data_IF_248640091810
#
_entry.id   IF_248640091810
#
_cell.length_a   1.000
_cell.length_b   1.000
_cell.length_c   1.000
_cell.angle_alpha   90.00
_cell.angle_beta   90.00
_cell.angle_gamma   90.00
#
_symmetry.space_group_name_H-M   'P 1'
#
loop_
_entity.id
_entity.type
_entity.pdbx_description
1 polymer ?
#
# COMPACT_ATOMS: atom_id res chain seq x y z
N UNK A 1 4.70 -9.13 10.78
CA UNK A 1 5.87 -8.04 10.89
C UNK A 1 6.00 -7.44 11.89
N UNK A 2 7.00 -7.07 12.48
CA UNK A 2 6.94 -6.22 14.10
C UNK A 2 7.44 -4.46 13.75
N UNK A 3 7.98 -4.36 13.01
CA UNK A 3 8.68 -2.98 12.49
C UNK A 3 8.34 -2.46 11.41
N UNK A 4 6.64 -1.94 11.00
CA UNK A 4 6.42 -1.23 10.03
C UNK A 4 6.51 0.44 10.00
N UNK A 5 7.58 0.77 9.89
CA UNK A 5 7.91 2.34 10.37
C UNK A 5 6.78 3.22 9.01
N UNK A 6 5.68 3.46 9.41
CA UNK A 6 5.30 4.07 8.21
C UNK A 6 5.96 5.29 7.46
N UNK A 7 6.10 5.56 6.67
CA UNK A 7 6.36 5.94 5.51
C UNK A 7 6.07 6.87 4.19
N UNK A 8 6.07 8.07 3.59
CA UNK A 8 5.43 8.90 2.57
C UNK A 8 6.51 8.76 1.18
N UNK A 9 7.50 7.87 1.48
CA UNK A 9 8.36 7.68 0.59
C UNK A 9 7.77 6.73 -0.53
N UNK A 10 8.22 6.93 -1.64
CA UNK A 10 7.75 6.66 -2.70
C UNK A 10 8.42 5.43 -2.98
N UNK A 11 9.13 5.15 -3.00
CA UNK A 11 10.23 3.95 -2.58
C UNK A 11 10.45 2.95 -1.60
N UNK A 12 10.32 1.39 -1.84
CA UNK A 12 10.35 0.36 -0.65
C UNK A 12 11.84 0.33 -0.63
N UNK A 13 12.44 -0.19 0.72
CA UNK A 13 14.40 -0.38 0.85
C UNK A 13 14.40 -1.74 0.12
N UNK A 14 13.61 -2.55 -0.60
CA UNK A 14 14.07 -3.81 -1.11
C UNK A 14 13.41 -3.85 -2.90
N UNK A 15 13.76 -4.39 -3.77
CA UNK A 15 12.72 -4.38 -5.44
C UNK A 15 12.07 -4.92 -5.07
N UNK A 16 10.97 -4.32 -5.47
CA UNK A 16 9.89 -5.53 -6.23
C UNK A 16 9.01 -5.83 -6.94
N UNK A 17 10.42 -5.55 -8.35
CA UNK A 17 10.37 -6.23 -9.41
C UNK A 17 12.08 -6.39 -9.78
N UNK A 18 12.60 -7.00 -10.94
CA UNK A 18 14.03 -7.42 -11.44
C UNK A 18 14.77 -6.18 -11.01
N UNK A 19 13.72 -4.66 -11.29
CA UNK A 19 14.38 -3.55 -11.83
C UNK A 19 14.27 -2.36 -11.03
N UNK A 20 12.84 -2.60 -10.32
CA UNK A 20 12.32 -1.12 -9.61
C UNK A 20 11.91 -1.86 -8.11
N UNK A 21 11.93 -0.73 -7.15
CA UNK A 21 11.40 -0.64 -5.97
C UNK A 21 10.95 0.29 -5.55
N UNK A 22 9.86 1.09 -6.47
CA UNK A 22 8.78 2.37 -6.64
C UNK A 22 7.46 1.86 -5.79
N UNK A 23 6.91 2.42 -4.93
CA UNK A 23 5.80 1.80 -4.16
C UNK A 23 4.57 1.97 -5.29
N UNK A 24 4.62 1.41 -6.16
CA UNK A 24 3.47 1.53 -7.58
C UNK A 24 2.42 0.08 -7.48
N UNK A 25 1.75 0.06 -7.49
CA UNK A 25 0.32 -1.02 -7.58
C UNK A 25 0.86 -1.62 -8.81
N UNK A 26 0.91 -0.79 -9.66
CA UNK A 26 1.11 -1.72 -11.48
C UNK A 26 1.63 -2.03 -11.47
N UNK A 27 3.33 -1.46 -10.88
CA UNK A 27 4.53 -2.53 -11.18
C UNK A 27 4.51 -3.72 -10.03
N UNK A 28 3.44 -3.22 -9.03
CA UNK A 28 3.80 -4.75 -7.97
C UNK A 28 2.95 -5.75 -8.82
N UNK A 29 1.55 -5.13 -9.82
CA UNK A 29 0.91 -5.97 -10.52
C UNK A 29 1.89 -7.07 -11.72
N UNK A 30 2.78 -5.62 -12.38
CA UNK A 30 3.39 -6.65 -13.27
C UNK A 30 4.55 -7.41 -13.15
N UNK A 31 5.05 -7.68 -11.81
CA UNK A 31 5.54 -8.63 -11.41
C UNK A 31 5.21 -9.58 -10.42
N UNK A 32 3.82 -10.07 -10.49
CA UNK A 32 3.19 -10.97 -10.02
C UNK A 32 3.76 -12.42 -10.23
N UNK A 33 4.23 -12.78 -11.04
CA UNK A 33 4.36 -13.90 -12.07
C UNK A 33 5.82 -14.29 -10.98
N UNK A 34 6.67 -13.01 -10.93
CA UNK A 34 8.10 -13.23 -10.27
C UNK A 34 7.89 -13.59 -8.68
N UNK A 35 6.63 -13.60 -7.91
CA UNK A 35 6.17 -14.18 -6.83
C UNK A 35 5.27 -15.28 -7.20
N UNK A 36 5.41 -15.90 -8.28
CA UNK A 36 4.71 -17.46 -8.43
C UNK A 36 3.05 -17.02 -8.41
N UNK A 37 2.75 -15.86 -8.43
CA UNK A 37 1.19 -15.66 -8.18
C UNK A 37 0.91 -15.67 -9.83
N UNK A 38 -0.45 -16.21 -10.07
CA UNK A 38 -1.06 -15.42 -11.48
C UNK A 38 -1.70 -14.39 -11.18
N UNK A 39 -1.59 -13.80 -12.37
CA UNK A 39 -2.52 -11.95 -12.49
C UNK A 39 -4.12 -12.21 -11.79
N UNK A 40 -4.59 -12.83 -11.46
CA UNK A 40 -6.35 -12.92 -11.35
C UNK A 40 -6.29 -12.98 -9.86
N UNK A 41 -4.99 -13.74 -9.42
CA UNK A 41 -4.88 -13.84 -7.81
C UNK A 41 -4.26 -12.60 -7.53
N UNK A 42 -3.43 -12.12 -7.86
CA UNK A 42 -3.16 -10.60 -7.54
C UNK A 42 -3.82 -9.39 -8.12
N UNK A 43 -4.47 -9.45 -8.91
CA UNK A 43 -5.42 -8.57 -9.08
C UNK A 43 -6.54 -8.13 -7.44
N UNK A 44 -6.91 -9.61 -7.62
CA UNK A 44 -7.52 -10.07 -6.26
C UNK A 44 -7.36 -9.23 -5.18
N UNK A 45 -5.90 -9.73 -4.36
CA UNK A 45 -5.28 -9.41 -3.43
C UNK A 45 -5.39 -7.67 -3.39
N UNK A 46 -4.94 -7.35 -4.21
CA UNK A 46 -4.95 -5.89 -4.65
C UNK A 46 -6.15 -5.32 -4.55
N UNK A 47 -6.98 -5.74 -5.34
CA UNK A 47 -8.49 -5.17 -4.69
C UNK A 47 -8.73 -5.21 -3.23
N UNK A 48 -8.55 -6.39 -2.51
CA UNK A 48 -9.16 -6.61 -1.28
C UNK A 48 -8.45 -5.56 -0.31
N UNK A 49 -7.12 -5.25 -0.57
CA UNK A 49 -6.49 -4.43 0.24
C UNK A 49 -6.98 -2.81 -0.33
N UNK A 50 -7.41 -2.36 -1.90
CA UNK A 50 -7.70 -0.93 -1.65
C UNK A 50 -9.01 -1.29 -1.29
N UNK A 51 -10.10 -1.87 -1.10
CA UNK A 51 -11.26 -2.04 -0.41
C UNK A 51 -11.11 -1.45 1.21
N UNK A 52 -10.63 -2.50 1.62
CA UNK A 52 -10.58 -2.15 2.98
C UNK A 52 -9.43 -1.03 3.05
N UNK A 53 -8.78 -0.37 2.51
CA UNK A 53 -8.50 1.04 3.08
C UNK A 53 -9.60 2.27 2.53
N UNK A 54 -10.43 2.15 2.30
CA UNK A 54 -11.24 2.72 1.73
C UNK A 54 -11.84 3.52 3.03
N UNK A 55 -12.08 2.91 4.10
CA UNK A 55 -12.64 3.47 5.47
C UNK A 55 -11.47 3.81 6.48
N UNK A 56 -10.18 3.77 5.98
CA UNK A 56 -8.64 3.83 7.00
C UNK A 56 -8.70 5.21 7.86
N UNK A 57 -9.19 6.07 7.27
CA UNK A 57 -9.63 7.62 7.90
C UNK A 57 -10.42 7.07 9.25
N UNK A 58 -11.80 6.60 8.68
CA UNK A 58 -12.55 6.10 10.49
C UNK A 58 -11.97 5.10 11.13
N UNK A 59 -10.86 4.45 10.80
CA UNK A 59 -10.58 3.33 11.41
C UNK A 59 -9.43 3.98 12.32
N UNK A 60 -8.47 4.87 11.51
CA UNK A 60 -7.50 5.60 12.55
C UNK A 60 -8.36 6.60 13.61
N UNK A 61 -9.11 7.53 13.06
CA UNK A 61 -10.04 7.90 14.52
C UNK A 61 -10.38 6.82 15.53
N UNK A 62 -10.76 6.11 15.36
CA UNK A 62 -11.24 4.81 16.22
C UNK A 62 -10.08 4.67 16.67
N UNK A 63 -8.98 4.49 16.29
CA UNK A 63 -8.11 4.17 17.10
C UNK A 63 -7.21 5.48 17.83
N UNK A 64 -7.69 6.49 17.60
CA UNK A 64 -7.19 7.87 18.15
C UNK A 64 -5.74 7.97 18.31
N UNK A 65 -5.54 7.79 16.76
CA UNK A 65 -4.65 8.15 15.81
C UNK A 65 -4.84 9.54 15.54
N UNK A 66 -3.57 10.71 15.98
CA UNK A 66 -4.23 12.51 15.96
C UNK A 66 -4.62 13.11 14.50
N UNK A 67 -5.06 13.75 14.40
CA UNK A 67 -5.59 14.25 13.58
C UNK A 67 -4.09 14.93 12.62
N UNK A 68 -2.87 15.04 13.27
CA UNK A 68 -1.87 15.68 12.27
C UNK A 68 -1.06 14.38 11.51
N UNK A 69 -1.07 13.58 12.28
CA UNK A 69 -1.01 11.84 11.71
C UNK A 69 -1.72 11.16 10.69
N UNK A 70 -2.84 11.45 10.60
CA UNK A 70 -3.83 11.33 9.63
C UNK A 70 -3.95 12.15 8.58
N UNK A 71 -3.94 13.35 8.61
CA UNK A 71 -3.33 14.19 7.27
C UNK A 71 -2.03 14.43 6.95
N UNK A 72 -0.64 13.67 7.69
CA UNK A 72 0.20 13.72 7.21
C UNK A 72 0.35 12.54 6.31
N UNK A 73 -0.58 11.06 6.82
CA UNK A 73 -0.56 10.27 5.43
C UNK A 73 -2.18 10.18 4.08
N UNK A 74 -2.93 11.20 4.42
CA UNK A 74 -3.72 11.81 4.01
C UNK A 74 -3.45 11.65 2.17
N UNK A 75 -2.51 12.51 2.39
CA UNK A 75 -1.85 12.83 0.17
C UNK A 75 -1.85 11.77 -0.08
N UNK A 76 -1.09 10.56 0.43
CA UNK A 76 -1.01 9.51 -0.18
C UNK A 76 -2.15 8.05 -0.58
N UNK A 77 -2.79 8.10 0.91
CA UNK A 77 -4.00 7.14 1.04
C UNK A 77 -4.66 7.68 0.37
N UNK A 78 -4.83 8.84 -0.17
CA UNK A 78 -6.29 9.30 -0.66
C UNK A 78 -6.04 9.76 -2.48
N UNK A 79 -5.07 9.65 -2.51
CA UNK A 79 -4.68 9.53 -3.93
C UNK A 79 -4.73 7.67 -4.53
N UNK A 80 -3.94 6.84 -3.71
CA UNK A 80 -3.92 5.56 -3.84
C UNK A 80 -5.37 4.65 -4.05
N UNK A 81 -6.62 5.45 -3.72
CA UNK A 81 -7.96 4.81 -4.30
C UNK A 81 -8.51 5.94 -5.20
#
# INVERSE_FOLDING_TARGET
>A
AYDMNPTLNEYQSLLISSTSNKADLSILLDACEDYMLNRNTAEKIISEVIEVLKEWRRLAVRQGITKREIDMFSGVLDEAM
#
